data_IF_494721166516
#
_entry.id   IF_494721166516
#
_cell.length_a   1.000
_cell.length_b   1.000
_cell.length_c   1.000
_cell.angle_alpha   90.00
_cell.angle_beta   90.00
_cell.angle_gamma   90.00
#
_symmetry.space_group_name_H-M   'P 1'
#
loop_
_entity.id
_entity.type
_entity.pdbx_description
1 polymer ?
#
# COMPACT_ATOMS: atom_id res chain seq x y z
N UNK A 1 -11.30 -21.35 -19.82
CA UNK A 1 -9.76 -21.62 -20.21
C UNK A 1 -8.90 -20.17 -20.62
N UNK A 2 -9.17 -19.50 -21.89
CA UNK A 2 -8.85 -18.21 -22.23
C UNK A 2 -8.75 -17.09 -20.68
N UNK A 3 -10.35 -16.85 -20.20
CA UNK A 3 -10.07 -15.94 -19.32
C UNK A 3 -9.14 -16.10 -18.14
N UNK A 4 -8.85 -17.23 -17.83
CA UNK A 4 -8.27 -17.93 -16.38
C UNK A 4 -6.78 -17.89 -16.56
N UNK A 5 -6.20 -18.22 -17.90
CA UNK A 5 -4.82 -17.95 -18.28
C UNK A 5 -4.42 -16.30 -18.37
N UNK A 6 -5.36 -15.43 -19.03
CA UNK A 6 -5.06 -14.25 -18.43
C UNK A 6 -4.92 -13.89 -17.35
N UNK A 7 -5.81 -14.15 -16.24
CA UNK A 7 -5.55 -14.09 -14.43
C UNK A 7 -4.13 -14.61 -14.32
N UNK A 8 -4.04 -15.71 -14.18
CA UNK A 8 -2.97 -15.81 -13.74
C UNK A 8 -1.63 -15.65 -14.25
N UNK A 9 -1.61 -14.75 -15.90
CA UNK A 9 -0.56 -14.46 -16.40
C UNK A 9 -0.24 -12.97 -15.66
N UNK A 10 -1.51 -12.16 -15.44
CA UNK A 10 -1.59 -11.30 -14.72
C UNK A 10 -1.22 -11.00 -13.00
N UNK A 11 -1.74 -12.25 -12.38
CA UNK A 11 -1.22 -12.62 -11.23
C UNK A 11 0.69 -12.63 -10.77
N UNK A 12 1.21 -13.74 -11.76
CA UNK A 12 2.56 -13.86 -12.11
C UNK A 12 3.25 -12.54 -12.12
N UNK A 13 2.97 -11.58 -13.41
CA UNK A 13 3.40 -10.23 -13.71
C UNK A 13 3.63 -9.31 -12.42
N UNK A 14 2.18 -9.29 -11.92
CA UNK A 14 1.78 -8.73 -10.58
C UNK A 14 3.06 -8.92 -9.37
N UNK A 15 2.82 -10.47 -9.08
CA UNK A 15 4.29 -11.00 -8.16
C UNK A 15 5.32 -10.43 -8.59
N UNK A 16 5.83 -10.82 -9.88
CA UNK A 16 7.28 -10.37 -10.41
C UNK A 16 7.61 -8.93 -10.13
N UNK A 17 6.68 -7.98 -10.27
CA UNK A 17 6.56 -6.83 -10.03
C UNK A 17 7.01 -6.16 -8.25
N UNK A 18 6.23 -6.84 -7.72
CA UNK A 18 6.16 -6.60 -6.14
C UNK A 18 7.89 -7.26 -5.67
N UNK A 19 8.61 -8.74 -6.26
CA UNK A 19 9.40 -8.64 -5.71
C UNK A 19 10.62 -7.78 -6.37
N UNK A 20 10.54 -7.88 -7.72
CA UNK A 20 11.26 -7.19 -8.34
C UNK A 20 11.89 -4.98 -7.13
N UNK A 21 10.15 -4.69 -6.47
CA UNK A 21 10.04 -3.54 -5.74
C UNK A 21 10.58 -3.93 -4.81
N UNK A 22 10.64 -4.97 -3.74
CA UNK A 22 11.44 -5.54 -2.78
C UNK A 22 12.74 -5.54 -2.69
N UNK A 23 13.34 -6.12 -3.49
CA UNK A 23 14.72 -6.42 -4.20
C UNK A 23 15.30 -5.00 -4.02
N UNK A 24 14.32 -3.54 -4.11
CA UNK A 24 15.16 -2.60 -3.66
C UNK A 24 16.35 -1.82 -4.50
N UNK A 25 15.56 -1.78 -5.95
CA UNK A 25 16.94 -1.14 -6.24
C UNK A 25 17.13 0.33 -6.17
N UNK A 26 17.62 1.36 -4.96
CA UNK A 26 18.01 2.11 -5.21
C UNK A 26 17.51 3.00 -3.87
N UNK A 27 17.29 1.95 -3.06
CA UNK A 27 16.58 2.51 -1.65
C UNK A 27 14.85 3.54 -1.62
N UNK A 28 14.39 3.16 -2.97
CA UNK A 28 13.39 3.74 -3.38
C UNK A 28 12.02 3.64 -2.06
N UNK A 29 12.17 2.48 -1.74
CA UNK A 29 11.42 2.51 -0.27
C UNK A 29 11.36 2.05 0.87
N UNK A 30 10.39 2.78 1.53
CA UNK A 30 10.84 2.84 2.98
C UNK A 30 10.60 1.27 3.66
N UNK A 31 10.43 1.65 4.90
CA UNK A 31 10.43 -0.06 5.61
C UNK A 31 9.11 -0.40 5.55
N UNK A 32 8.17 0.58 5.85
CA UNK A 32 6.44 0.40 5.62
C UNK A 32 5.88 0.09 4.47
N UNK A 33 6.61 0.78 3.42
CA UNK A 33 5.82 0.77 2.32
C UNK A 33 6.66 -0.59 1.65
N UNK A 34 7.44 -1.44 2.27
CA UNK A 34 8.25 -2.61 1.87
C UNK A 34 7.43 -3.48 2.53
N UNK A 35 6.79 -3.70 4.30
CA UNK A 35 6.19 -4.17 4.49
C UNK A 35 4.31 -4.19 4.04
N UNK A 36 4.28 -3.37 3.74
CA UNK A 36 2.47 -2.99 2.56
C UNK A 36 2.86 -3.85 1.94
N UNK A 37 3.67 -3.46 0.72
CA UNK A 37 3.64 -4.77 -0.75
C UNK A 37 4.03 -6.25 -0.40
N UNK A 38 4.72 -6.70 0.90
CA UNK A 38 4.88 -8.04 0.90
C UNK A 38 3.60 -8.55 1.55
N UNK A 39 2.68 -8.13 2.38
CA UNK A 39 1.53 -8.18 2.78
C UNK A 39 0.74 -8.32 1.77
N UNK A 40 0.57 -7.38 0.92
CA UNK A 40 -0.30 -7.44 -0.57
C UNK A 40 -0.05 -8.67 -1.18
N UNK A 41 1.33 -8.84 -1.75
CA UNK A 41 1.52 -10.35 -2.44
C UNK A 41 1.43 -11.07 -1.32
N UNK A 42 1.72 -11.21 -0.04
CA UNK A 42 1.21 -12.54 0.09
C UNK A 42 -0.35 -12.61 0.23
N UNK A 43 -0.91 -11.90 0.91
CA UNK A 43 -2.75 -11.66 0.24
C UNK A 43 -3.06 -12.44 -1.03
N UNK A 44 -2.28 -11.55 -1.64
CA UNK A 44 -2.58 -11.85 -3.15
C UNK A 44 -2.33 -13.23 -3.65
N UNK A 45 -1.40 -14.23 -3.01
CA UNK A 45 -1.01 -15.63 -2.90
C UNK A 45 -2.01 -16.27 -2.53
N UNK A 46 -2.25 -16.09 -1.45
CA UNK A 46 -2.99 -16.24 -0.11
C UNK A 46 -4.80 -16.91 -0.88
N UNK A 47 -5.23 -15.56 -1.47
CA UNK A 47 -6.34 -15.46 -1.93
C UNK A 47 -6.47 -16.10 -3.39
N UNK A 48 -5.40 -16.50 -4.01
CA UNK A 48 -5.52 -17.02 -5.34
C UNK A 48 -5.96 -18.37 -5.52
N UNK A 49 -5.50 -19.12 -4.45
CA UNK A 49 -6.13 -20.68 -4.38
C UNK A 49 -7.41 -20.96 -4.01
N UNK A 50 -7.71 -20.14 -3.19
CA UNK A 50 -9.86 -20.08 -3.18
C UNK A 50 -10.16 -19.36 -4.41
N UNK A 51 -10.18 -18.25 -4.83
CA UNK A 51 -11.01 -17.66 -5.75
C UNK A 51 -10.56 -19.26 -7.18
N UNK A 52 -9.52 -19.44 -7.52
CA UNK A 52 -9.56 -20.76 -8.22
C UNK A 52 -10.15 -21.89 -8.21
N UNK A 53 -10.74 -22.10 -6.88
CA UNK A 53 -11.31 -23.33 -6.40
C UNK A 53 -13.23 -22.38 -5.95
N UNK A 54 -13.78 -21.35 -6.68
CA UNK A 54 -14.59 -20.35 -6.81
C UNK A 54 -15.23 -20.25 -5.57
N UNK A 55 -14.60 -19.97 -4.93
CA UNK A 55 -14.41 -19.59 -3.16
C UNK A 55 -15.19 -18.06 -3.14
N UNK A 56 -16.02 -17.71 -2.18
CA UNK A 56 -16.24 -16.19 -1.63
C UNK A 56 -14.90 -15.78 -1.45
N UNK A 57 -14.77 -14.64 -1.33
CA UNK A 57 -13.79 -13.36 -0.40
C UNK A 57 -13.46 -13.89 1.21
N UNK A 58 -12.28 -14.22 1.02
CA UNK A 58 -11.55 -14.25 2.71
C UNK A 58 -10.54 -14.18 3.26
N UNK A 59 -9.54 -14.82 3.92
CA UNK A 59 -8.69 -14.26 4.92
C UNK A 59 -7.65 -13.47 4.06
N UNK A 60 -7.47 -14.18 3.06
CA UNK A 60 -6.43 -13.50 1.65
C UNK A 60 -6.65 -12.02 0.99
N UNK A 61 -8.20 -12.20 1.07
CA UNK A 61 -8.50 -10.71 0.27
C UNK A 61 -8.28 -9.92 1.77
N UNK A 62 -8.31 -9.83 2.95
CA UNK A 62 -8.35 -8.86 4.25
C UNK A 62 -6.52 -8.52 3.88
N UNK A 63 -6.20 -9.30 4.12
CA UNK A 63 -4.80 -9.44 3.99
C UNK A 63 -4.02 -8.57 2.86
N UNK A 64 -4.75 -8.79 1.68
CA UNK A 64 -4.15 -7.88 0.47
C UNK A 64 -4.79 -7.13 0.23
N UNK A 65 -6.13 -6.37 1.06
CA UNK A 65 -6.28 -4.89 1.06
C UNK A 65 -5.80 -4.20 2.24
N UNK A 66 -5.45 -4.55 3.12
CA UNK A 66 -4.51 -4.52 4.69
C UNK A 66 -3.18 -3.85 4.07
N UNK A 67 -2.57 -4.49 3.14
CA UNK A 67 -1.02 -4.26 2.99
C UNK A 67 -1.10 -3.13 1.82
N UNK A 68 -2.43 -3.27 1.44
CA UNK A 68 -2.44 -2.24 -0.14
C UNK A 68 -2.59 -0.53 0.39
N UNK A 69 -3.72 -0.76 1.63
CA UNK A 69 -3.47 0.52 2.85
C UNK A 69 -2.78 0.95 3.37
N UNK A 70 -2.02 -0.28 3.74
CA UNK A 70 -0.53 0.02 4.50
C UNK A 70 0.38 0.72 3.52
N UNK A 71 0.75 0.16 1.96
CA UNK A 71 1.36 0.95 1.03
C UNK A 71 0.88 2.17 0.52
N UNK A 72 0.02 2.68 0.82
CA UNK A 72 -1.05 3.82 0.05
C UNK A 72 -0.81 4.42 1.08
N UNK A 73 -0.92 3.85 2.35
CA UNK A 73 -1.46 4.99 3.32
C UNK A 73 0.55 5.52 3.96
N UNK A 74 1.37 4.57 3.68
CA UNK A 74 2.83 5.12 3.61
C UNK A 74 3.51 6.09 2.43
N UNK A 75 2.93 5.89 1.63
CA UNK A 75 3.03 6.55 0.37
C UNK A 75 2.36 8.25 0.03
N UNK A 76 1.40 8.28 0.35
CA UNK A 76 0.32 9.25 -0.19
C UNK A 76 -0.35 9.96 1.57
N UNK A 77 0.01 9.47 2.69
CA UNK A 77 -0.23 10.52 3.84
C UNK A 77 0.77 11.48 4.24
N UNK A 78 1.81 11.71 4.29
CA UNK A 78 2.72 12.40 4.65
C UNK A 78 2.81 13.34 3.53
N UNK A 79 1.70 13.22 2.17
CA UNK A 79 1.48 14.49 1.43
C UNK A 79 0.37 15.28 1.51
N UNK A 80 -1.22 14.24 1.79
CA UNK A 80 -1.97 14.54 2.44
C UNK A 80 -2.16 15.58 3.59
N UNK A 81 -1.58 14.97 4.87
CA UNK A 81 -0.59 15.76 5.42
C UNK A 81 0.00 17.09 5.24
N UNK A 82 0.68 17.27 4.68
CA UNK A 82 1.13 18.60 4.15
C UNK A 82 0.50 19.43 3.43
N UNK A 83 -0.58 18.74 2.97
CA UNK A 83 -1.56 19.58 2.01
C UNK A 83 -2.71 20.02 3.21
N UNK A 84 -3.22 19.37 3.82
CA UNK A 84 -3.70 19.76 4.96
C UNK A 84 -3.41 20.78 5.65
N UNK A 85 -2.29 21.08 5.85
CA UNK A 85 -1.06 22.27 7.02
C UNK A 85 -1.27 23.23 6.33
N UNK A 86 -0.69 23.00 5.00
CA UNK A 86 -1.53 24.12 4.21
C UNK A 86 -2.22 25.12 3.92
N UNK A 87 -3.18 24.19 4.36
CA UNK A 87 -4.70 25.12 4.50
C UNK A 87 -4.78 26.39 5.34
N UNK A 88 -3.80 25.91 6.71
CA UNK A 88 -3.88 26.32 7.75
C UNK A 88 -3.17 27.89 7.27
N UNK A 89 -2.32 28.22 6.32
CA UNK A 89 -1.31 29.31 5.73
C UNK A 89 -0.33 29.16 6.17
N UNK A 90 0.20 28.04 7.35
CA UNK A 90 1.73 27.80 8.06
C UNK A 90 1.82 26.14 7.56
N UNK A 91 3.47 25.92 6.92
CA UNK A 91 3.61 24.71 6.58
C UNK A 91 4.87 24.54 8.02
N UNK A 92 4.49 24.69 9.10
CA UNK A 92 5.22 24.42 10.35
C UNK A 92 5.20 22.77 10.91
N UNK A 93 4.48 22.02 10.34
CA UNK A 93 4.25 20.46 10.51
C UNK A 93 3.98 20.15 11.98
N UNK A 94 3.51 21.11 12.73
CA UNK A 94 2.93 20.99 14.28
C UNK A 94 1.08 21.17 14.32
N UNK A 95 0.75 19.97 14.34
CA UNK A 95 -0.76 19.97 14.57
C UNK A 95 -1.09 20.46 16.40
N UNK A 96 -1.40 21.91 16.49
CA UNK A 96 -1.33 22.96 17.03
C UNK A 96 -1.37 23.88 17.26
N UNK A 97 -2.24 25.02 17.94
CA UNK A 97 -2.58 26.32 18.16
C UNK A 97 -1.22 27.50 17.86
N UNK A 98 -1.09 28.39 17.25
CA UNK A 98 -0.09 29.01 17.21
C UNK A 98 -0.14 29.94 18.58
N UNK A 99 0.82 29.39 19.04
CA UNK A 99 1.25 30.20 20.66
C UNK A 99 1.40 31.31 20.34
N UNK A 100 0.54 32.46 20.53
CA UNK A 100 0.70 33.77 21.03
C UNK A 100 1.71 34.04 21.52
N UNK A 101 2.87 35.19 21.04
CA UNK A 101 4.20 36.16 22.25
C UNK A 101 3.32 36.76 23.01
N UNK A 102 3.60 36.56 24.23
CA UNK A 102 3.10 37.22 25.25
C UNK A 102 4.13 38.42 25.19
N UNK A 103 3.48 39.34 25.17
CA UNK A 103 4.10 41.14 25.10
C UNK A 103 4.33 41.06 26.65
#
# INVERSE_FOLDING_TARGET
MLAQMISILAAAILLLAIALLLLGWGGLLTLCQRIGLAMFGAGLVLAAIPRFQGRPPGWGDVLMLSGLVLYLGATYAPKIIQHVDGLDGKIDGRFGRPRQPRA
#
